data_IF_821447672746
#
_entry.id   IF_821447672746
#
_cell.length_a   1.000
_cell.length_b   1.000
_cell.length_c   1.000
_cell.angle_alpha   90.00
_cell.angle_beta   90.00
_cell.angle_gamma   90.00
#
_symmetry.space_group_name_H-M   'P 1'
#
loop_
_entity.id
_entity.type
_entity.pdbx_description
1 polymer ?
#
# COMPACT_ATOMS: atom_id res chain seq x y z
N UNK A 1 17.85 -7.76 0.33
CA UNK A 1 16.86 -7.08 -0.58
C UNK A 1 17.42 -5.90 -1.22
N UNK A 2 16.78 -6.00 -2.89
CA UNK A 2 17.31 -5.11 -3.60
C UNK A 2 16.29 -3.81 -3.40
N UNK A 3 16.38 -2.61 -2.92
CA UNK A 3 15.34 -1.38 -3.11
C UNK A 3 15.64 -0.51 -4.61
N UNK A 4 15.03 -1.07 -5.32
CA UNK A 4 15.11 -0.49 -6.44
C UNK A 4 13.80 1.10 -6.79
N UNK A 5 13.30 1.64 -5.58
CA UNK A 5 11.93 1.90 -6.35
C UNK A 5 11.95 2.59 -4.41
N UNK A 6 11.15 4.30 -4.58
CA UNK A 6 10.63 5.09 -3.34
C UNK A 6 9.19 5.27 -3.67
N UNK A 7 8.26 4.94 -2.95
CA UNK A 7 7.16 5.23 -3.58
C UNK A 7 6.41 6.09 -2.44
N UNK A 8 5.89 7.32 -2.56
CA UNK A 8 5.30 8.60 -2.05
C UNK A 8 3.93 8.81 -2.53
N UNK A 9 3.33 8.89 -1.67
CA UNK A 9 1.87 9.31 -1.40
C UNK A 9 1.83 10.56 -1.73
N UNK A 10 0.66 10.82 -3.46
CA UNK A 10 0.67 12.62 -3.69
C UNK A 10 0.64 13.73 -2.72
N UNK A 11 -0.14 13.05 -1.45
CA UNK A 11 -0.32 14.39 -1.14
C UNK A 11 0.94 14.88 0.16
N UNK A 12 1.98 14.09 0.13
CA UNK A 12 3.00 14.16 0.80
C UNK A 12 4.68 15.28 0.24
N UNK A 13 3.72 15.76 -0.27
CA UNK A 13 4.59 17.41 -1.36
C UNK A 13 6.06 17.47 -0.31
N UNK A 14 6.12 17.88 0.35
CA UNK A 14 7.17 18.24 1.28
C UNK A 14 8.57 17.17 2.03
N UNK A 15 7.69 16.21 1.72
CA UNK A 15 8.44 14.43 2.07
C UNK A 15 9.66 14.06 0.89
N UNK A 16 8.51 14.64 -0.27
CA UNK A 16 9.28 14.42 -1.82
C UNK A 16 10.52 15.28 -2.29
N UNK A 17 10.28 16.66 -1.68
CA UNK A 17 11.30 17.67 -1.97
C UNK A 17 12.35 17.33 -1.04
N UNK A 18 12.28 16.51 -0.07
CA UNK A 18 13.20 16.40 1.34
C UNK A 18 13.80 15.27 0.43
N UNK A 19 13.33 14.17 0.06
CA UNK A 19 14.27 13.73 -0.61
C UNK A 19 14.80 13.84 -1.96
N UNK A 20 14.39 14.88 -2.39
CA UNK A 20 15.42 15.12 -3.65
C UNK A 20 16.48 15.94 -3.50
N UNK A 21 16.60 16.11 -1.50
CA UNK A 21 18.05 17.52 -1.41
C UNK A 21 18.76 16.01 -0.99
N UNK A 22 18.54 14.84 -0.87
CA UNK A 22 19.09 13.47 -0.63
C UNK A 22 19.43 12.78 -1.57
N UNK A 23 19.07 13.41 -3.05
CA UNK A 23 19.70 12.72 -4.12
C UNK A 23 18.54 11.28 -4.25
N UNK A 24 17.23 11.31 -3.37
CA UNK A 24 16.51 10.13 -3.80
C UNK A 24 15.80 10.40 -4.63
N UNK A 25 14.99 9.88 -6.03
CA UNK A 25 14.01 10.34 -6.59
C UNK A 25 12.92 9.74 -6.71
N UNK A 26 12.03 9.98 -6.06
CA UNK A 26 10.69 9.27 -5.58
C UNK A 26 9.86 9.15 -6.71
N UNK A 27 9.15 7.95 -6.58
CA UNK A 27 7.35 8.31 -7.60
C UNK A 27 7.01 8.17 -6.84
N UNK A 28 5.89 8.90 -7.64
CA UNK A 28 4.15 9.40 -6.79
C UNK A 28 3.28 7.72 -7.31
N UNK A 29 2.75 7.67 -5.71
CA UNK A 29 2.54 6.26 -5.92
C UNK A 29 1.28 5.80 -6.72
N UNK A 30 0.26 4.95 -6.69
CA UNK A 30 -0.67 5.11 -7.53
C UNK A 30 -1.71 4.14 -6.57
N UNK A 31 -2.40 5.04 -5.72
CA UNK A 31 -3.34 5.38 -4.70
C UNK A 31 -4.51 5.21 -5.11
N UNK A 32 -4.47 4.34 -6.15
CA UNK A 32 -6.08 3.67 -7.10
C UNK A 32 -7.37 4.93 -7.25
N UNK A 33 -6.94 6.43 -7.15
CA UNK A 33 -8.08 6.96 -7.58
C UNK A 33 -9.11 7.24 -8.50
N UNK A 34 -8.11 6.68 -9.77
CA UNK A 34 -8.67 6.84 -10.97
C UNK A 34 -9.21 5.07 -11.52
N UNK A 35 -8.90 4.09 -10.83
CA UNK A 35 -9.32 2.81 -10.97
C UNK A 35 -10.66 2.54 -10.57
N UNK A 36 -11.55 1.82 -11.24
CA UNK A 36 -12.65 1.34 -11.42
C UNK A 36 -12.68 -0.04 -11.79
N UNK A 37 -13.13 -1.06 -10.91
CA UNK A 37 -13.28 -2.69 -11.13
C UNK A 37 -14.71 -3.08 -10.85
N UNK A 38 -15.37 -3.21 -11.92
CA UNK A 38 -16.83 -3.88 -11.70
C UNK A 38 -17.49 -2.64 -11.22
N UNK A 39 -17.93 -2.50 -9.40
CA UNK A 39 -18.73 -1.97 -8.87
C UNK A 39 -17.63 -1.60 -7.77
N UNK A 40 -16.24 -1.93 -7.79
CA UNK A 40 -15.34 -1.25 -6.82
C UNK A 40 -14.76 -0.07 -7.70
N UNK A 41 -14.27 1.10 -6.74
CA UNK A 41 -13.60 2.28 -7.06
C UNK A 41 -12.42 2.75 -6.32
N UNK A 42 -11.54 3.43 -6.47
CA UNK A 42 -10.86 4.12 -5.63
C UNK A 42 -10.02 2.84 -4.71
N UNK A 43 -9.90 3.69 -3.40
CA UNK A 43 -9.03 2.40 -2.33
C UNK A 43 -9.53 0.95 -2.29
N UNK A 44 -10.69 1.01 -2.45
CA UNK A 44 -11.31 -0.16 -2.89
C UNK A 44 -10.91 -0.91 -3.60
N UNK A 45 -10.68 -0.50 -4.49
CA UNK A 45 -9.60 -1.85 -5.35
C UNK A 45 -8.67 -1.88 -5.29
N UNK A 46 -7.59 -1.10 -4.93
CA UNK A 46 -6.50 -1.30 -3.72
C UNK A 46 -6.46 -2.36 -2.60
N UNK A 47 -7.86 -2.24 -2.14
CA UNK A 47 -7.95 -3.38 -0.77
C UNK A 47 -8.21 -4.43 -1.33
N UNK A 48 -8.96 -4.72 -2.18
CA UNK A 48 -9.22 -6.33 -3.06
C UNK A 48 -8.35 -6.34 -3.81
N UNK A 49 -7.40 -5.84 -4.55
CA UNK A 49 -6.17 -6.87 -4.90
C UNK A 49 -5.50 -7.27 -4.21
N UNK A 50 -4.91 -6.56 -2.86
CA UNK A 50 -4.19 -6.60 -1.79
C UNK A 50 -4.82 -8.25 -1.21
N UNK A 51 -5.92 -8.16 -1.23
CA UNK A 51 -6.96 -9.25 -0.23
C UNK A 51 -6.65 -9.97 -1.59
N UNK A 52 -6.50 -10.48 -3.04
CA UNK A 52 -6.44 -11.47 -3.75
C UNK A 52 -4.58 -11.80 -3.66
N UNK A 53 -4.04 -10.58 -3.61
CA UNK A 53 -2.50 -11.21 -3.58
C UNK A 53 -2.24 -12.31 -2.23
N UNK A 54 -2.68 -11.58 -1.02
CA UNK A 54 -3.02 -12.40 0.08
C UNK A 54 -3.39 -13.72 0.11
N UNK A 55 -4.77 -14.30 -0.47
CA UNK A 55 -5.16 -15.02 -0.68
C UNK A 55 -4.65 -16.36 -1.45
N UNK A 56 -3.87 -15.75 -2.59
CA UNK A 56 -3.11 -16.11 -3.61
C UNK A 56 -1.84 -16.70 -3.32
N UNK A 57 -1.24 -16.53 -2.15
CA UNK A 57 -0.34 -16.51 -1.28
C UNK A 57 0.89 -16.24 -2.03
N UNK A 58 0.35 -14.85 -2.84
CA UNK A 58 1.66 -13.99 -3.44
C UNK A 58 2.27 -12.92 -2.53
N UNK A 59 1.85 -12.51 -1.97
CA UNK A 59 2.00 -11.58 -0.90
C UNK A 59 2.43 -12.04 0.55
N UNK A 60 3.89 -11.87 0.68
CA UNK A 60 4.58 -12.48 2.15
C UNK A 60 5.64 -11.72 2.89
N UNK A 61 5.17 -11.23 4.08
CA UNK A 61 5.91 -11.42 5.13
C UNK A 61 7.21 -11.90 5.75
N UNK A 62 8.20 -11.21 5.04
CA UNK A 62 9.63 -11.73 5.32
C UNK A 62 10.33 -11.44 6.38
N UNK A 63 10.63 -12.23 7.31
CA UNK A 63 11.87 -11.79 8.17
C UNK A 63 12.91 -11.37 8.24
N UNK A 64 13.90 -10.95 8.85
CA UNK A 64 14.41 -10.18 8.90
C UNK A 64 15.37 -9.25 10.35
N UNK A 65 16.48 -9.23 10.44
CA UNK A 65 17.05 -8.52 11.44
C UNK A 65 17.35 -7.15 11.62
N UNK A 66 16.71 -6.55 9.96
CA UNK A 66 17.23 -4.47 10.38
C UNK A 66 15.54 -4.38 10.44
N UNK A 67 14.44 -5.06 10.19
CA UNK A 67 13.77 -4.53 9.57
C UNK A 67 12.47 -5.93 10.15
N UNK A 68 10.87 -5.02 10.84
CA UNK A 68 10.05 -6.07 10.92
C UNK A 68 8.80 -5.58 10.82
N UNK A 69 7.66 -6.39 10.78
CA UNK A 69 6.43 -6.29 10.14
C UNK A 69 5.44 -6.05 11.67
N UNK A 70 5.70 -6.05 12.72
CA UNK A 70 5.09 -5.56 13.90
C UNK A 70 3.60 -4.28 13.24
N UNK A 71 3.64 -3.35 12.81
CA UNK A 71 2.88 -2.33 12.61
C UNK A 71 1.80 -3.14 11.48
N UNK A 72 2.26 -3.54 10.52
CA UNK A 72 1.74 -4.37 9.60
C UNK A 72 0.65 -5.11 10.50
N UNK A 73 1.23 -6.39 10.76
CA UNK A 73 0.30 -7.53 11.81
C UNK A 73 -0.70 -6.56 12.71
N UNK A 74 -0.23 -6.05 13.34
CA UNK A 74 -1.12 -5.30 14.19
C UNK A 74 -1.94 -4.30 13.63
N UNK A 75 -1.98 -3.87 12.48
CA UNK A 75 -3.15 -3.19 11.81
C UNK A 75 -3.90 -4.08 11.14
N UNK A 76 -3.10 -4.97 10.63
CA UNK A 76 -3.85 -5.74 9.76
C UNK A 76 -5.24 -6.65 10.74
N UNK A 77 -5.03 -6.88 11.85
CA UNK A 77 -5.34 -7.31 13.26
C UNK A 77 -6.94 -6.80 13.70
N UNK A 78 -6.72 -5.34 13.02
CA UNK A 78 -7.77 -4.12 13.53
C UNK A 78 -8.35 -3.21 12.32
N UNK A 79 -8.22 -3.92 11.13
CA UNK A 79 -8.58 -3.33 10.08
C UNK A 79 -10.15 -3.61 9.93
N UNK A 80 -10.96 -2.77 9.99
CA UNK A 80 -12.30 -3.43 10.09
C UNK A 80 -13.11 -2.29 9.51
N UNK A 81 -14.27 -2.73 8.71
CA UNK A 81 -15.44 -1.56 7.81
C UNK A 81 -16.11 -1.19 9.23
N UNK A 82 -16.72 0.33 8.90
CA UNK A 82 -17.55 0.82 9.79
C UNK A 82 -19.09 0.53 8.96
N UNK A 83 -20.07 1.07 9.74
CA UNK A 83 -21.61 0.77 9.85
C UNK A 83 -22.42 0.93 8.50
N UNK A 84 -21.83 2.18 7.83
CA UNK A 84 -22.01 2.30 6.63
C UNK A 84 -21.05 1.78 5.23
N UNK A 85 -20.06 0.57 5.86
CA UNK A 85 -19.31 0.07 4.69
C UNK A 85 -17.64 0.28 4.49
N UNK A 86 -17.36 1.96 4.45
CA UNK A 86 -16.24 2.41 4.77
C UNK A 86 -15.28 1.77 5.37
N UNK A 87 -14.23 1.72 5.02
CA UNK A 87 -12.85 1.16 5.56
C UNK A 87 -13.09 2.27 6.89
N UNK A 88 -12.53 2.02 8.20
CA UNK A 88 -12.31 2.57 8.95
C UNK A 88 -10.69 3.69 8.83
N UNK A 89 -10.75 4.72 9.21
CA UNK A 89 -9.88 5.76 8.93
C UNK A 89 -8.89 5.94 10.28
N UNK A 90 -8.72 4.49 11.11
CA UNK A 90 -7.59 4.61 12.12
C UNK A 90 -7.04 3.33 12.21
N UNK A 91 -5.61 2.98 12.84
CA UNK A 91 -4.60 1.92 12.25
C UNK A 91 -4.23 1.31 11.31
N UNK A 92 -3.87 2.60 10.18
CA UNK A 92 -3.95 2.01 9.19
C UNK A 92 -3.17 2.35 8.37
N UNK A 93 -2.05 3.16 8.90
CA UNK A 93 -0.70 3.45 8.07
C UNK A 93 -0.09 2.67 7.74
N UNK A 94 0.34 1.41 7.71
CA UNK A 94 0.59 0.43 6.75
C UNK A 94 -0.38 -0.82 6.15
N UNK A 95 -1.54 -0.47 6.34
CA UNK A 95 -2.26 -0.51 5.22
C UNK A 95 -2.51 0.66 4.78
N UNK A 96 -2.44 1.69 4.53
CA UNK A 96 -2.85 2.50 3.54
C UNK A 96 -1.20 2.03 2.56
N UNK A 97 -0.43 2.45 2.82
CA UNK A 97 0.83 1.62 2.49
C UNK A 97 0.81 0.47 1.58
N UNK A 98 0.54 -0.34 2.31
CA UNK A 98 0.36 -1.72 1.81
C UNK A 98 -0.24 -1.98 0.26
N UNK A 99 -1.31 -1.35 0.08
CA UNK A 99 -2.10 -1.74 -1.28
C UNK A 99 -1.33 -0.84 -2.50
N UNK A 100 -0.68 0.16 -1.94
CA UNK A 100 -0.07 1.21 -2.53
C UNK A 100 1.26 0.12 -3.58
N UNK A 101 1.84 -0.57 -2.55
CA UNK A 101 3.07 -0.88 -3.20
C UNK A 101 2.73 -2.50 -4.19
N UNK A 102 1.44 -2.68 -3.23
CA UNK A 102 0.58 -3.90 -3.92
C UNK A 102 0.22 -3.42 -5.39
N UNK A 103 -0.65 -2.55 -5.11
CA UNK A 103 -0.73 -1.92 -7.13
C UNK A 103 0.28 -2.13 -7.82
N UNK A 104 1.71 -1.66 -7.47
CA UNK A 104 2.97 -1.96 -8.54
C UNK A 104 3.04 -2.45 -8.86
N UNK A 105 3.06 -4.18 -7.93
CA UNK A 105 3.55 -5.52 -7.75
C UNK A 105 2.13 -5.96 -8.79
N UNK A 106 0.93 -5.45 -8.57
CA UNK A 106 -0.31 -5.79 -9.34
C UNK A 106 0.24 -5.48 -10.82
N UNK A 107 -0.31 -4.19 -10.93
CA UNK A 107 0.61 -3.54 -12.36
C UNK A 107 1.39 -4.33 -13.25
N UNK A 108 2.31 -4.43 -12.60
CA UNK A 108 4.22 -4.71 -13.45
C UNK A 108 3.69 -6.75 -13.43
N UNK A 109 3.72 -7.59 -12.70
CA UNK A 109 3.69 -8.84 -12.64
C UNK A 109 2.51 -9.81 -12.59
N UNK A 110 1.27 -9.56 -12.66
CA UNK A 110 -0.30 -10.35 -12.34
C UNK A 110 -0.93 -10.10 -13.34
N UNK A 111 -1.10 -8.96 -13.64
CA UNK A 111 -2.38 -8.36 -14.36
C UNK A 111 -1.61 -8.47 -16.05
#
# INVERSE_FOLDING_TARGET
>A
MQYTEVFVDPACKSLREELHLICIQPSVVDNNVRDIKGSSKGKEVGIERLQNTITNEQFLLVECDEYDHYNFLKEIGMYVRLDNGEPIDAYNHALDEAPYSNNYFYKQYVK
#
